data_IF_487819176225
#
_entry.id   IF_487819176225
#
_cell.length_a   1.000
_cell.length_b   1.000
_cell.length_c   1.000
_cell.angle_alpha   90.00
_cell.angle_beta   90.00
_cell.angle_gamma   90.00
#
_symmetry.space_group_name_H-M   'P 1'
#
loop_
_entity.id
_entity.type
_entity.pdbx_description
1 polymer ?
#
# COMPACT_ATOMS: atom_id res chain seq x y z
N UNK A 1 -5.77 -27.82 16.26
CA UNK A 1 -5.77 -27.83 14.86
C UNK A 1 -5.84 -29.26 14.09
N UNK A 2 -7.22 -29.29 13.31
CA UNK A 2 -7.10 -30.69 12.91
C UNK A 2 -6.35 -30.58 11.82
N UNK A 3 -5.90 -31.80 11.30
CA UNK A 3 -5.51 -31.95 10.14
C UNK A 3 -5.91 -31.50 8.36
N UNK A 4 -7.04 -31.18 8.61
CA UNK A 4 -8.16 -31.02 7.82
C UNK A 4 -7.72 -29.85 7.25
N UNK A 5 -7.21 -28.92 7.78
CA UNK A 5 -6.53 -27.47 6.80
C UNK A 5 -5.50 -27.67 5.90
N UNK A 6 -4.70 -28.39 5.49
CA UNK A 6 -3.77 -28.25 4.73
C UNK A 6 -4.11 -28.77 3.22
N UNK A 7 -5.84 -29.09 3.08
CA UNK A 7 -6.11 -29.25 2.10
C UNK A 7 -5.64 -28.63 0.43
N UNK A 8 -5.08 -28.71 -0.35
CA UNK A 8 -4.68 -28.19 -1.61
C UNK A 8 -5.78 -27.77 -2.38
N UNK A 9 -6.33 -26.80 -2.60
CA UNK A 9 -7.78 -26.72 -3.56
C UNK A 9 -7.00 -26.08 -4.97
N UNK A 10 -7.53 -27.58 -6.05
CA UNK A 10 -7.18 -27.05 -7.08
C UNK A 10 -8.43 -26.32 -8.14
N UNK A 11 -8.07 -24.90 -8.94
CA UNK A 11 -9.02 -24.67 -9.55
C UNK A 11 -9.20 -24.84 -11.20
N UNK A 12 -10.17 -25.03 -11.56
CA UNK A 12 -9.82 -25.18 -13.16
C UNK A 12 -10.54 -23.52 -13.55
N UNK A 13 -9.05 -22.94 -14.29
CA UNK A 13 -9.51 -21.27 -14.93
C UNK A 13 -9.33 -21.48 -16.18
N UNK A 14 -10.25 -21.24 -17.02
CA UNK A 14 -10.58 -20.80 -18.33
C UNK A 14 -10.17 -19.36 -18.82
N UNK A 15 -9.23 -19.06 -19.95
CA UNK A 15 -8.20 -17.87 -19.88
C UNK A 15 -8.47 -18.02 -21.45
N UNK A 16 -8.00 -16.96 -22.37
CA UNK A 16 -7.85 -16.80 -23.55
C UNK A 16 -6.26 -17.03 -24.03
N UNK A 17 -5.88 -17.81 -25.06
CA UNK A 17 -4.67 -18.23 -24.82
C UNK A 17 -3.36 -16.74 -25.21
N UNK A 18 -4.04 -15.21 -25.83
CA UNK A 18 -3.10 -14.39 -25.39
C UNK A 18 -3.12 -14.02 -23.92
N UNK A 19 -4.12 -14.39 -23.30
CA UNK A 19 -3.76 -14.32 -21.58
C UNK A 19 -3.01 -14.81 -20.55
N UNK A 20 -3.22 -15.98 -21.20
CA UNK A 20 -2.47 -17.11 -20.87
C UNK A 20 -0.71 -16.33 -21.37
N UNK A 21 -0.52 -16.32 -22.69
CA UNK A 21 1.16 -16.14 -23.19
C UNK A 21 1.48 -14.92 -22.13
N UNK A 22 0.30 -13.71 -21.76
CA UNK A 22 0.93 -12.53 -20.85
C UNK A 22 1.61 -13.27 -19.60
N UNK A 23 0.77 -14.24 -18.43
CA UNK A 23 0.85 -14.58 -17.78
C UNK A 23 2.58 -15.45 -17.81
N UNK A 24 2.67 -16.09 -18.68
CA UNK A 24 4.00 -17.27 -19.13
C UNK A 24 4.80 -16.19 -18.89
N UNK A 25 4.88 -15.08 -19.41
CA UNK A 25 6.40 -14.17 -20.27
C UNK A 25 6.23 -13.31 -18.52
N UNK A 26 5.11 -12.75 -17.97
CA UNK A 26 5.47 -11.80 -17.02
C UNK A 26 5.74 -13.47 -15.73
N UNK A 27 5.57 -14.13 -15.82
CA UNK A 27 5.81 -14.95 -14.31
C UNK A 27 7.30 -15.07 -14.93
N UNK A 28 7.61 -15.63 -15.51
CA UNK A 28 9.04 -15.98 -16.02
C UNK A 28 10.10 -14.28 -15.83
N UNK A 29 9.35 -12.91 -16.11
CA UNK A 29 10.41 -12.08 -16.06
C UNK A 29 10.26 -11.57 -14.43
N UNK A 30 9.30 -12.46 -13.66
CA UNK A 30 9.41 -11.77 -12.20
C UNK A 30 10.14 -13.15 -11.49
N UNK A 31 10.31 -13.99 -12.36
CA UNK A 31 11.46 -15.39 -11.92
C UNK A 31 10.55 -16.57 -10.82
N UNK A 32 9.38 -16.64 -11.42
CA UNK A 32 8.29 -17.84 -10.64
C UNK A 32 7.77 -18.16 -11.07
N UNK A 33 7.17 -19.03 -11.24
CA UNK A 33 6.15 -20.12 -11.73
C UNK A 33 4.98 -19.62 -12.11
N UNK A 34 3.81 -20.01 -12.93
CA UNK A 34 3.05 -18.80 -13.45
C UNK A 34 1.86 -19.29 -12.45
N UNK A 35 1.53 -20.48 -11.43
CA UNK A 35 0.93 -20.39 -10.19
C UNK A 35 1.13 -19.52 -9.11
N UNK A 36 2.66 -19.05 -8.75
CA UNK A 36 3.22 -18.07 -8.31
C UNK A 36 2.33 -16.90 -8.43
N UNK A 37 2.59 -16.62 -9.51
CA UNK A 37 2.57 -15.19 -10.67
C UNK A 37 0.96 -15.10 -10.40
N UNK A 38 0.05 -16.14 -10.84
CA UNK A 38 -1.39 -15.74 -9.92
C UNK A 38 -1.74 -15.67 -8.85
N UNK A 39 -1.25 -16.49 -8.10
CA UNK A 39 -1.20 -16.56 -6.30
C UNK A 39 -1.06 -14.68 -6.14
N UNK A 40 -0.01 -14.41 -6.26
CA UNK A 40 0.76 -13.06 -5.67
C UNK A 40 -0.56 -12.24 -6.22
N UNK A 41 -1.07 -11.89 -7.55
CA UNK A 41 -1.43 -11.02 -8.14
C UNK A 41 -3.03 -11.38 -7.58
N UNK A 42 -3.51 -12.35 -7.09
CA UNK A 42 -4.68 -12.76 -6.35
C UNK A 42 -4.72 -12.01 -4.99
N UNK A 43 -3.86 -12.38 -4.51
CA UNK A 43 -3.25 -11.80 -3.29
C UNK A 43 -3.18 -10.25 -3.01
N UNK A 44 -2.41 -10.05 -3.55
CA UNK A 44 -2.27 -7.99 -3.88
C UNK A 44 -3.20 -7.33 -3.99
N UNK A 45 -4.63 -8.32 -4.97
CA UNK A 45 -5.75 -7.74 -5.38
C UNK A 45 -6.93 -7.74 -4.27
N UNK A 46 -6.69 -8.35 -2.96
CA UNK A 46 -7.46 -8.48 -2.05
C UNK A 46 -6.68 -7.33 -0.74
N UNK A 47 -5.26 -7.11 -0.68
CA UNK A 47 -4.79 -5.84 -0.29
C UNK A 47 -5.05 -4.62 -0.56
N UNK A 48 -5.13 -4.43 -1.66
CA UNK A 48 -5.70 -3.20 -2.13
C UNK A 48 -7.24 -2.43 -1.14
N UNK A 49 -7.67 -3.07 -1.22
CA UNK A 49 -9.04 -2.45 -0.38
C UNK A 49 -8.51 -1.96 1.08
N UNK A 50 -7.63 -2.28 1.61
CA UNK A 50 -7.13 -1.22 2.92
C UNK A 50 -5.97 -0.25 2.71
N UNK A 51 -5.07 -0.43 2.22
CA UNK A 51 -3.84 0.45 1.73
C UNK A 51 -4.01 1.92 1.27
N UNK A 52 -5.80 1.97 0.63
CA UNK A 52 -5.84 3.25 -0.37
C UNK A 52 -6.07 4.28 0.21
N UNK A 53 -6.65 3.40 1.66
CA UNK A 53 -7.20 5.07 2.50
C UNK A 53 -6.14 5.73 3.46
N UNK A 54 -4.99 4.69 3.66
CA UNK A 54 -4.10 4.80 4.45
C UNK A 54 -3.00 6.15 3.41
N UNK A 55 -2.69 5.48 2.04
CA UNK A 55 -2.28 6.51 1.37
C UNK A 55 -2.66 7.78 1.10
N UNK A 56 -3.93 7.49 0.73
CA UNK A 56 -4.76 8.87 0.41
C UNK A 56 -4.79 9.67 1.58
N UNK A 57 -4.79 9.46 2.99
CA UNK A 57 -4.81 10.17 3.88
C UNK A 57 -3.36 10.41 4.78
N UNK A 58 -2.46 10.18 3.77
CA UNK A 58 -1.16 10.22 4.06
C UNK A 58 -0.77 11.37 3.24
N UNK A 59 -1.16 10.91 1.84
CA UNK A 59 -1.17 12.06 0.91
C UNK A 59 -1.24 13.41 1.35
N UNK A 60 -2.88 13.75 1.75
CA UNK A 60 -3.79 14.85 1.64
C UNK A 60 -3.15 15.58 3.11
N UNK A 61 -2.53 14.31 4.17
CA UNK A 61 -2.01 15.12 5.25
C UNK A 61 -0.53 15.81 4.43
N UNK A 62 0.28 15.25 4.00
CA UNK A 62 1.56 15.71 3.59
C UNK A 62 1.39 17.09 3.32
N UNK A 63 -0.02 17.21 2.01
CA UNK A 63 -0.33 18.33 1.37
C UNK A 63 -0.99 19.55 2.08
N UNK A 64 -1.46 18.93 3.07
CA UNK A 64 -2.36 20.26 4.47
C UNK A 64 -0.42 20.85 5.36
N UNK A 65 0.25 19.46 5.83
CA UNK A 65 1.20 20.24 6.44
C UNK A 65 2.02 21.29 5.75
N UNK A 66 2.12 21.02 4.30
CA UNK A 66 2.96 22.08 3.42
C UNK A 66 2.31 22.90 3.41
N UNK A 67 1.05 22.82 3.44
CA UNK A 67 0.51 24.10 3.50
C UNK A 67 0.52 25.36 4.46
N UNK A 68 0.51 24.73 5.78
CA UNK A 68 0.63 25.06 6.75
C UNK A 68 1.67 25.72 7.43
N UNK A 69 3.01 24.73 6.95
CA UNK A 69 4.12 25.14 7.21
C UNK A 69 4.96 26.55 6.17
N UNK A 70 4.42 26.59 4.81
CA UNK A 70 4.19 27.67 3.97
C UNK A 70 3.45 29.08 4.73
N UNK A 71 2.10 28.72 5.16
CA UNK A 71 1.46 29.84 5.55
C UNK A 71 2.34 30.30 6.93
N UNK A 72 3.08 29.50 7.52
CA UNK A 72 3.70 29.99 9.13
C UNK A 72 4.89 30.40 8.39
N UNK A 73 5.48 30.63 7.31
CA UNK A 73 6.79 31.25 7.13
C UNK A 73 6.61 32.37 6.54
N UNK A 74 5.23 32.60 5.95
CA UNK A 74 5.07 33.69 5.34
C UNK A 74 4.50 34.82 6.04
N UNK A 75 4.06 34.29 7.26
CA UNK A 75 3.65 35.26 8.88
C UNK A 75 5.06 35.74 9.62
N UNK A 76 6.02 35.65 9.28
CA UNK A 76 6.93 35.25 9.75
C UNK A 76 7.58 34.92 10.81
N UNK A 77 7.47 33.70 11.45
CA UNK A 77 7.64 32.49 12.01
C UNK A 77 8.96 32.25 11.56
N UNK A 78 9.97 31.66 12.35
CA UNK A 78 11.81 30.95 12.56
C UNK A 78 11.04 30.15 11.66
N UNK A 79 12.34 29.10 11.61
CA UNK A 79 12.25 28.07 11.60
C UNK A 79 11.75 26.71 12.69
N UNK A 80 12.48 27.48 13.82
CA UNK A 80 12.83 27.35 15.16
C UNK A 80 11.28 27.21 16.01
N UNK A 81 10.70 28.39 15.64
CA UNK A 81 9.05 28.40 16.11
C UNK A 81 8.32 27.41 15.34
N UNK A 82 8.01 27.07 14.39
CA UNK A 82 7.49 26.44 13.51
C UNK A 82 7.92 24.81 14.19
N UNK A 83 9.02 24.81 14.55
CA UNK A 83 9.46 23.18 14.78
C UNK A 83 9.12 23.15 16.04
N UNK A 84 8.58 23.78 17.03
CA UNK A 84 8.22 24.07 18.71
C UNK A 84 6.33 23.64 18.25
N UNK A 85 5.90 24.45 17.51
CA UNK A 85 4.51 24.22 17.12
C UNK A 85 4.63 22.63 16.66
N UNK A 86 4.74 22.63 16.06
CA UNK A 86 4.90 21.15 15.08
C UNK A 86 5.31 19.98 16.39
N UNK A 87 6.09 20.30 17.44
CA UNK A 87 6.43 19.30 18.27
C UNK A 87 5.11 18.66 19.26
N UNK A 88 3.93 19.59 19.33
CA UNK A 88 3.06 19.81 19.99
C UNK A 88 1.83 18.74 19.42
N UNK A 89 2.04 18.38 18.60
CA UNK A 89 1.24 17.42 17.57
C UNK A 89 1.50 16.11 17.59
N UNK A 90 2.64 15.82 18.31
CA UNK A 90 3.45 14.65 18.42
C UNK A 90 2.48 13.97 19.60
N UNK A 91 1.34 13.45 18.77
CA UNK A 91 0.20 12.35 19.49
C UNK A 91 0.52 11.55 20.76
N UNK A 92 -0.27 11.93 21.76
CA UNK A 92 -0.95 11.18 22.68
C UNK A 92 -0.75 9.99 22.36
N UNK A 93 0.60 9.39 22.84
CA UNK A 93 0.14 7.62 22.36
C UNK A 93 -0.54 7.52 23.75
N UNK A 94 -1.85 7.09 23.81
CA UNK A 94 -2.78 6.47 24.18
C UNK A 94 -2.10 5.40 25.11
N UNK A 95 -1.70 5.23 26.55
CA UNK A 95 -2.14 4.00 26.88
C UNK A 95 -2.84 2.72 27.19
#
# INVERSE_FOLDING_TARGET
MTEDDNKVVTMKVRVTPEFREKLVTTAKGNNRSMNAEIVDRLEKSFENNQSSYIEAFTAAGVKILSHVMTSLKESGLSDDQIKEIFSGFKLNKNE
#
